data_IF_208949513907
#
_entry.id   IF_208949513907
#
_cell.length_a   1.000
_cell.length_b   1.000
_cell.length_c   1.000
_cell.angle_alpha   90.00
_cell.angle_beta   90.00
_cell.angle_gamma   90.00
#
_symmetry.space_group_name_H-M   'P 1'
#
loop_
_entity.id
_entity.type
_entity.pdbx_description
1 polymer ?
#
# COMPACT_ATOMS: atom_id res chain seq x y z
N UNK A 1 -45.43 -3.31 -34.41
CA UNK A 1 -46.06 -4.59 -33.51
C UNK A 1 -45.38 -4.27 -32.18
N UNK A 2 -46.14 -4.39 -31.32
CA UNK A 2 -45.57 -4.47 -29.20
C UNK A 2 -45.71 -5.80 -29.41
N UNK A 3 -45.51 -6.35 -27.73
CA UNK A 3 -45.06 -5.66 -27.19
C UNK A 3 -44.17 -6.73 -25.99
N UNK A 4 -43.79 -6.12 -24.57
CA UNK A 4 -43.53 -7.01 -23.12
C UNK A 4 -42.44 -7.86 -23.00
N UNK A 5 -41.70 -7.49 -22.21
CA UNK A 5 -41.96 -8.45 -20.82
C UNK A 5 -40.56 -7.61 -19.74
N UNK A 6 -40.89 -6.88 -18.87
CA UNK A 6 -40.61 -6.44 -18.17
C UNK A 6 -41.22 -6.99 -16.59
N UNK A 7 -40.56 -8.09 -16.03
CA UNK A 7 -40.87 -8.65 -14.51
C UNK A 7 -39.86 -9.81 -14.10
N UNK A 8 -38.67 -9.74 -13.24
CA UNK A 8 -38.50 -10.73 -12.17
C UNK A 8 -36.61 -10.09 -11.84
N UNK A 9 -36.95 -9.26 -10.72
CA UNK A 9 -36.10 -9.34 -9.44
C UNK A 9 -36.52 -8.51 -8.43
N UNK A 10 -37.54 -9.41 -7.40
CA UNK A 10 -37.90 -9.23 -6.35
C UNK A 10 -38.44 -10.33 -6.08
N UNK A 11 -37.44 -11.12 -4.75
CA UNK A 11 -38.09 -12.24 -3.86
C UNK A 11 -36.80 -12.10 -2.73
N UNK A 12 -37.63 -12.11 -1.66
CA UNK A 12 -36.66 -11.71 -0.28
C UNK A 12 -36.22 -13.22 0.10
N UNK A 13 -34.76 -13.12 0.61
CA UNK A 13 -33.85 -13.92 0.95
C UNK A 13 -34.25 -14.43 2.87
N UNK A 14 -34.96 -15.46 2.20
CA UNK A 14 -35.44 -16.67 3.81
C UNK A 14 -34.26 -16.71 4.12
N UNK A 15 -33.45 -17.10 5.48
CA UNK A 15 -32.92 -17.84 6.23
C UNK A 15 -33.07 -19.31 6.45
N UNK A 16 -32.34 -20.28 6.65
CA UNK A 16 -32.76 -21.27 6.87
C UNK A 16 -32.88 -21.85 8.64
N UNK A 17 -33.83 -22.62 9.23
CA UNK A 17 -33.78 -22.71 10.59
C UNK A 17 -33.24 -24.18 10.25
N UNK A 18 -32.53 -24.48 11.77
CA UNK A 18 -31.92 -26.26 11.34
C UNK A 18 -32.79 -26.85 11.88
N UNK A 19 -32.93 -28.43 11.51
CA UNK A 19 -33.66 -29.60 11.32
C UNK A 19 -32.86 -30.40 12.33
N UNK A 20 -33.80 -31.07 13.54
CA UNK A 20 -33.73 -31.98 14.18
C UNK A 20 -34.20 -33.22 14.14
N UNK A 21 -33.30 -34.53 14.67
CA UNK A 21 -34.55 -35.82 15.34
C UNK A 21 -34.57 -36.47 13.86
N UNK A 22 -34.93 -37.89 14.54
CA UNK A 22 -34.84 -38.35 15.89
C UNK A 22 -33.88 -39.91 16.27
N UNK A 23 -33.65 -39.84 17.63
CA UNK A 23 -32.81 -41.66 17.86
C UNK A 23 -33.41 -42.40 17.54
N UNK A 24 -32.66 -43.58 17.63
CA UNK A 24 -33.35 -45.28 18.19
C UNK A 24 -32.13 -46.05 18.95
N UNK A 25 -33.08 -45.96 19.93
CA UNK A 25 -32.44 -46.92 20.70
C UNK A 25 -32.66 -48.56 20.46
N UNK A 26 -32.13 -49.81 21.07
CA UNK A 26 -32.11 -50.68 21.78
C UNK A 26 -31.06 -51.62 21.26
N UNK A 27 -30.16 -52.36 21.99
CA UNK A 27 -29.66 -53.55 22.36
C UNK A 27 -28.60 -54.23 22.69
N UNK A 28 -28.69 -54.55 24.04
CA UNK A 28 -27.32 -55.35 24.56
C UNK A 28 -26.71 -56.67 24.16
N UNK A 29 -25.75 -57.37 23.33
CA UNK A 29 -25.62 -58.76 23.73
C UNK A 29 -23.87 -58.92 24.04
N UNK A 30 -23.81 -59.36 24.69
CA UNK A 30 -22.28 -59.75 24.64
C UNK A 30 -21.85 -61.02 24.10
N UNK A 31 -19.98 -61.06 24.31
CA UNK A 31 -19.16 -61.53 23.17
C UNK A 31 -19.18 -62.80 23.13
N UNK A 32 -18.57 -63.55 22.13
CA UNK A 32 -17.59 -64.49 22.03
C UNK A 32 -17.02 -64.36 20.94
N UNK A 33 -15.30 -64.56 21.47
CA UNK A 33 -14.21 -64.98 20.56
C UNK A 33 -14.11 -65.51 19.39
N UNK A 34 -13.63 -65.13 18.02
CA UNK A 34 -13.08 -65.35 17.35
C UNK A 34 -11.68 -64.97 16.77
N UNK A 35 -10.55 -65.25 16.72
CA UNK A 35 -9.55 -64.41 15.52
C UNK A 35 -9.08 -64.98 14.41
N UNK A 36 -9.50 -64.73 13.16
CA UNK A 36 -8.69 -64.97 11.91
C UNK A 36 -7.56 -64.38 11.65
N UNK A 37 -6.66 -64.57 11.21
CA UNK A 37 -5.29 -63.66 10.67
C UNK A 37 -4.97 -62.55 10.29
N UNK A 38 -3.83 -62.03 10.38
CA UNK A 38 -3.98 -61.02 9.06
C UNK A 38 -3.56 -61.41 7.70
N UNK A 39 -3.98 -60.84 6.88
CA UNK A 39 -3.31 -60.88 5.36
C UNK A 39 -2.72 -60.17 5.25
N UNK A 40 -1.67 -60.29 4.76
CA UNK A 40 -0.39 -59.88 4.55
C UNK A 40 -0.81 -58.98 2.67
N UNK A 41 -0.83 -58.03 2.82
CA UNK A 41 -1.17 -57.32 1.53
C UNK A 41 0.32 -56.26 1.29
N UNK A 42 1.29 -56.76 0.24
CA UNK A 42 2.22 -55.94 -0.09
C UNK A 42 1.90 -55.07 -1.59
N UNK A 43 2.12 -53.39 -0.68
CA UNK A 43 1.80 -52.71 -2.15
C UNK A 43 3.14 -52.10 -2.39
N UNK A 44 4.26 -52.13 -3.40
CA UNK A 44 5.10 -51.33 -3.76
C UNK A 44 4.12 -50.13 -4.68
N UNK A 45 4.84 -49.12 -4.00
CA UNK A 45 4.44 -47.73 -4.80
C UNK A 45 6.24 -47.25 -4.93
N UNK A 46 5.76 -47.55 -6.48
CA UNK A 46 7.27 -46.84 -7.40
C UNK A 46 7.05 -45.21 -6.86
N UNK A 47 7.69 -44.42 -6.24
CA UNK A 47 7.67 -42.55 -6.82
C UNK A 47 9.33 -42.79 -7.00
N UNK A 48 9.66 -41.96 -7.98
CA UNK A 48 10.83 -41.31 -8.93
C UNK A 48 11.53 -40.37 -7.32
N UNK A 49 12.91 -40.78 -7.33
CA UNK A 49 13.43 -40.02 -6.33
C UNK A 49 13.64 -37.96 -6.59
N UNK A 50 12.49 -37.53 -6.23
CA UNK A 50 13.51 -36.20 -6.29
C UNK A 50 14.76 -35.64 -6.01
N UNK A 51 15.43 -34.73 -5.98
CA UNK A 51 16.87 -34.82 -5.47
C UNK A 51 16.84 -33.76 -3.80
N UNK A 52 16.11 -34.53 -3.01
CA UNK A 52 16.40 -33.62 -1.58
C UNK A 52 17.35 -34.71 -1.12
N UNK A 53 18.01 -33.81 -0.01
CA UNK A 53 19.34 -34.41 1.04
C UNK A 53 19.02 -35.61 1.67
N UNK A 54 19.19 -36.85 1.30
CA UNK A 54 19.24 -37.54 1.98
C UNK A 54 19.23 -38.10 3.23
N UNK A 55 19.19 -37.87 4.73
CA UNK A 55 19.42 -37.56 6.26
C UNK A 55 19.37 -39.23 5.98
N UNK A 56 20.52 -39.15 6.00
CA UNK A 56 20.99 -40.98 6.59
C UNK A 56 20.87 -40.95 7.68
N UNK A 57 20.11 -41.33 8.64
CA UNK A 57 20.12 -41.91 9.91
C UNK A 57 20.57 -43.02 10.60
N UNK A 58 20.83 -43.99 9.50
CA UNK A 58 21.48 -45.42 9.99
C UNK A 58 22.68 -45.90 9.28
N UNK A 59 23.71 -45.11 8.64
CA UNK A 59 24.85 -45.33 7.64
C UNK A 59 25.32 -46.41 8.31
N UNK A 60 25.17 -47.34 7.38
CA UNK A 60 26.10 -48.86 7.41
C UNK A 60 25.13 -49.68 8.16
N UNK A 61 24.42 -49.64 8.93
CA UNK A 61 23.25 -50.48 9.50
C UNK A 61 22.53 -51.92 8.60
N UNK A 62 23.17 -53.26 9.00
CA UNK A 62 22.67 -53.98 8.25
C UNK A 62 22.15 -55.31 8.88
N UNK A 63 20.96 -56.05 8.92
CA UNK A 63 20.01 -56.66 9.50
C UNK A 63 19.10 -56.11 10.13
N UNK A 64 18.43 -55.02 9.87
CA UNK A 64 17.24 -54.49 10.96
C UNK A 64 15.66 -54.65 10.66
N UNK A 65 14.83 -54.87 11.45
CA UNK A 65 13.68 -54.37 11.49
C UNK A 65 12.73 -53.49 11.92
N UNK A 66 12.51 -52.54 11.02
CA UNK A 66 11.57 -51.80 11.91
C UNK A 66 10.07 -51.96 12.19
N UNK A 67 9.85 -52.08 13.28
CA UNK A 67 8.62 -52.82 13.59
C UNK A 67 7.44 -51.74 13.57
N UNK A 68 7.28 -50.21 13.90
CA UNK A 68 6.37 -49.28 14.11
C UNK A 68 7.24 -48.28 13.55
N UNK A 69 7.10 -47.67 12.44
CA UNK A 69 7.84 -46.48 12.17
C UNK A 69 6.52 -45.37 12.36
N UNK A 70 6.47 -44.35 13.26
CA UNK A 70 5.65 -43.05 13.75
C UNK A 70 6.93 -41.83 13.21
N UNK A 71 6.41 -41.95 12.04
CA UNK A 71 6.55 -39.96 11.77
C UNK A 71 5.71 -39.12 11.86
N UNK A 72 6.42 -38.74 13.10
CA UNK A 72 5.89 -37.49 13.97
C UNK A 72 6.00 -36.03 13.17
N UNK A 73 5.26 -35.55 12.26
CA UNK A 73 5.57 -34.49 11.33
C UNK A 73 4.81 -33.50 12.65
N UNK A 74 5.82 -32.86 13.35
CA UNK A 74 5.69 -31.67 14.08
C UNK A 74 4.66 -30.86 13.16
N UNK A 75 4.19 -29.89 13.46
CA UNK A 75 3.60 -28.47 12.59
C UNK A 75 4.52 -27.72 12.31
N UNK A 76 4.76 -28.00 10.86
CA UNK A 76 5.69 -27.40 9.82
C UNK A 76 4.87 -26.03 10.15
N UNK A 77 5.54 -25.09 9.91
CA UNK A 77 5.17 -23.71 10.01
C UNK A 77 5.25 -23.56 8.39
N UNK A 78 4.57 -23.22 8.03
CA UNK A 78 4.13 -22.68 6.50
C UNK A 78 5.02 -20.95 6.47
N UNK A 79 5.26 -20.83 5.46
CA UNK A 79 6.18 -19.72 5.40
C UNK A 79 5.39 -18.83 5.36
N UNK A 80 4.02 -18.58 5.20
CA UNK A 80 2.76 -17.47 5.71
C UNK A 80 3.15 -17.80 7.22
N UNK A 81 3.19 -18.47 7.73
CA UNK A 81 3.32 -18.61 9.32
C UNK A 81 4.60 -17.97 9.88
N UNK A 82 6.04 -17.84 8.98
CA UNK A 82 6.77 -17.02 9.59
C UNK A 82 6.75 -15.28 9.32
N UNK A 83 6.17 -15.60 7.64
CA UNK A 83 6.23 -13.54 7.47
C UNK A 83 5.05 -13.02 8.50
N UNK A 84 4.13 -13.60 8.28
CA UNK A 84 2.31 -12.90 8.24
C UNK A 84 2.60 -11.90 9.58
N UNK A 85 3.17 -11.99 10.91
CA UNK A 85 3.74 -11.08 11.65
C UNK A 85 4.63 -10.01 11.79
N UNK A 86 5.06 -9.73 10.34
CA UNK A 86 6.17 -9.40 9.79
C UNK A 86 5.72 -8.66 8.58
N UNK A 87 4.66 -8.68 8.32
CA UNK A 87 4.53 -7.84 7.16
C UNK A 87 2.98 -7.01 6.74
N UNK A 88 3.40 -6.15 6.26
CA UNK A 88 2.23 -4.76 6.48
C UNK A 88 1.29 -5.23 5.11
N UNK A 89 0.17 -5.62 5.35
CA UNK A 89 -0.86 -6.20 4.80
C UNK A 89 -1.27 -5.30 4.50
N UNK A 90 -1.70 -4.39 5.08
CA UNK A 90 -2.36 -2.98 4.78
C UNK A 90 -1.85 -1.82 3.81
N UNK A 91 -0.17 -2.33 3.47
CA UNK A 91 0.49 -1.35 2.60
C UNK A 91 0.62 -2.17 1.26
N UNK A 92 -0.08 -3.32 1.16
CA UNK A 92 -0.13 -3.63 -0.30
C UNK A 92 -1.06 -2.75 -1.28
N UNK A 93 -0.75 -2.63 -2.65
CA UNK A 93 -1.22 -1.62 -3.37
C UNK A 93 -3.16 -1.77 -3.30
N UNK A 94 -3.41 -3.66 -3.29
CA UNK A 94 -5.14 -3.68 -3.39
C UNK A 94 -5.56 -3.68 -1.86
N UNK A 95 -4.66 -3.33 -0.49
CA UNK A 95 -5.15 -3.56 0.50
C UNK A 95 -6.84 -3.13 0.87
N UNK A 96 -7.70 -3.61 1.59
CA UNK A 96 -9.14 -3.07 2.05
C UNK A 96 -8.41 -1.53 3.03
N UNK A 97 -7.10 -1.39 3.38
CA UNK A 97 -6.87 -0.36 4.48
C UNK A 97 -6.79 0.72 3.33
N UNK A 98 -6.67 0.52 2.44
CA UNK A 98 -6.60 1.70 1.06
C UNK A 98 -7.71 1.89 0.16
N UNK A 99 -8.62 1.52 0.36
CA UNK A 99 -10.29 1.84 -0.16
C UNK A 99 -10.51 2.97 -0.51
N UNK A 100 -10.22 3.96 0.28
CA UNK A 100 -10.18 5.33 -0.08
C UNK A 100 -9.36 5.78 -0.57
N UNK A 101 -8.26 5.18 -0.93
CA UNK A 101 -6.83 5.73 -1.13
C UNK A 101 -7.34 6.51 -3.04
N UNK A 102 -6.53 7.53 -3.18
CA UNK A 102 -6.71 8.11 -4.34
C UNK A 102 -6.31 7.89 -6.04
N UNK A 103 -6.85 7.64 -7.11
CA UNK A 103 -6.45 6.88 -8.22
C UNK A 103 -6.55 8.26 -9.11
N UNK A 104 -5.86 8.05 -10.53
CA UNK A 104 -6.38 8.89 -11.18
C UNK A 104 -7.32 9.10 -12.01
N UNK A 105 -7.89 9.74 -12.23
CA UNK A 105 -9.82 9.58 -13.25
C UNK A 105 -8.98 9.60 -14.28
N UNK A 106 -10.03 8.82 -15.10
CA UNK A 106 -10.35 8.78 -15.88
C UNK A 106 -9.72 9.84 -16.94
N UNK A 107 -8.65 8.96 -18.17
CA UNK A 107 -8.03 10.34 -18.96
C UNK A 107 -7.45 12.21 -17.98
N UNK A 108 -7.00 11.36 -16.92
CA UNK A 108 -6.04 12.26 -16.01
C UNK A 108 -4.16 11.57 -16.03
N UNK A 109 -3.93 12.65 -16.19
CA UNK A 109 -2.22 12.31 -16.14
C UNK A 109 -1.65 10.77 -17.33
N UNK A 110 -2.48 11.22 -17.51
CA UNK A 110 -2.16 10.36 -18.95
C UNK A 110 -0.59 10.05 -19.67
N UNK A 111 -0.29 11.25 -19.86
CA UNK A 111 1.22 11.16 -20.72
C UNK A 111 2.49 10.99 -19.11
N UNK A 112 2.40 11.06 -17.70
CA UNK A 112 3.07 10.83 -17.42
C UNK A 112 2.77 9.40 -16.81
N UNK A 113 1.73 8.24 -16.84
CA UNK A 113 1.78 7.25 -16.62
C UNK A 113 2.26 6.30 -18.03
N UNK A 114 1.86 7.18 -19.42
CA UNK A 114 2.59 6.66 -20.37
C UNK A 114 4.17 6.71 -20.48
N UNK A 115 4.85 7.76 -19.93
CA UNK A 115 6.36 7.78 -19.59
C UNK A 115 6.35 6.59 -18.63
N UNK A 116 6.07 6.22 -17.45
CA UNK A 116 6.25 5.43 -16.60
C UNK A 116 6.01 4.11 -17.29
N UNK A 117 4.98 3.31 -17.54
CA UNK A 117 4.63 2.59 -17.86
C UNK A 117 5.50 2.04 -19.20
N UNK A 118 6.29 2.70 -20.38
CA UNK A 118 7.07 2.70 -21.15
C UNK A 118 8.18 2.53 -20.71
N UNK A 119 8.77 3.01 -19.65
CA UNK A 119 9.97 2.78 -18.78
C UNK A 119 9.98 0.76 -18.51
N UNK A 120 8.78 1.03 -17.65
CA UNK A 120 8.31 -0.27 -17.00
C UNK A 120 8.49 -1.57 -17.90
N UNK A 121 8.21 -1.44 -19.40
CA UNK A 121 8.29 -2.38 -20.35
C UNK A 121 9.40 -2.31 -20.99
N UNK A 122 9.57 -1.36 -21.56
CA UNK A 122 10.61 -1.05 -22.45
C UNK A 122 12.32 -0.90 -21.55
N UNK A 123 12.36 -0.48 -21.20
CA UNK A 123 13.33 -0.16 -20.49
C UNK A 123 14.05 1.32 -20.32
N UNK A 124 15.20 1.59 -19.79
CA UNK A 124 15.98 2.70 -20.61
C UNK A 124 16.97 2.28 -21.53
N UNK A 125 16.39 2.90 -22.65
CA UNK A 125 17.07 2.26 -23.84
C UNK A 125 17.82 3.90 -24.64
N UNK A 126 18.48 4.52 -23.66
CA UNK A 126 19.47 5.81 -24.00
C UNK A 126 20.53 5.18 -24.20
N UNK A 127 21.14 4.49 -24.41
CA UNK A 127 22.26 4.20 -24.68
C UNK A 127 23.45 4.00 -23.99
N UNK A 128 23.45 4.01 -22.79
CA UNK A 128 23.83 3.93 -21.24
C UNK A 128 24.39 2.64 -21.41
N UNK A 129 25.58 2.21 -20.68
CA UNK A 129 26.32 0.96 -20.81
C UNK A 129 25.68 0.76 -19.08
N UNK A 130 24.89 1.49 -18.67
CA UNK A 130 23.86 0.66 -17.70
C UNK A 130 22.51 0.98 -17.05
N UNK A 131 21.47 0.24 -17.57
CA UNK A 131 20.09 1.13 -17.79
C UNK A 131 19.83 1.08 -16.54
N UNK A 132 19.07 2.34 -15.70
CA UNK A 132 18.49 2.90 -14.85
C UNK A 132 17.30 2.05 -14.32
N UNK A 133 17.61 1.37 -13.20
CA UNK A 133 16.48 0.35 -12.77
C UNK A 133 15.67 1.06 -11.82
N UNK A 134 16.00 2.52 -11.35
CA UNK A 134 14.89 3.42 -10.36
C UNK A 134 14.58 4.25 -11.20
N UNK A 135 13.02 4.22 -11.10
CA UNK A 135 12.50 5.71 -10.96
C UNK A 135 11.93 6.69 -10.33
N UNK A 136 12.02 7.95 -9.76
CA UNK A 136 11.37 8.77 -9.14
C UNK A 136 10.65 9.84 -9.85
N UNK A 137 9.37 9.37 -9.18
CA UNK A 137 8.15 10.19 -9.59
C UNK A 137 8.24 11.24 -8.14
N UNK A 138 8.75 12.43 -8.33
CA UNK A 138 8.45 13.68 -7.41
C UNK A 138 7.74 14.66 -7.53
N UNK A 139 7.90 15.67 -6.53
CA UNK A 139 6.64 17.20 -6.49
C UNK A 139 6.40 17.22 -5.23
N UNK A 140 5.64 18.20 -5.38
CA UNK A 140 5.33 18.80 -4.17
C UNK A 140 3.70 18.41 -3.67
N UNK A 141 3.39 18.26 -2.21
CA UNK A 141 2.24 17.74 -1.50
C UNK A 141 1.23 18.11 -2.65
N UNK A 142 0.34 17.55 -2.58
CA UNK A 142 -1.15 16.99 -3.71
C UNK A 142 -0.91 17.39 -5.14
N UNK A 143 0.47 16.92 -5.56
CA UNK A 143 0.76 17.06 -6.95
C UNK A 143 -0.19 15.77 -7.83
N UNK A 144 -0.30 14.42 -6.73
CA UNK A 144 -1.01 13.54 -7.51
C UNK A 144 0.09 12.15 -7.09
N UNK A 145 0.87 12.28 -6.61
CA UNK A 145 2.10 11.06 -6.69
C UNK A 145 1.59 9.54 -6.41
N UNK A 146 0.99 9.36 -5.53
CA UNK A 146 0.31 8.36 -4.61
C UNK A 146 -1.57 7.74 -5.60
N UNK A 147 -2.17 8.92 -6.06
CA UNK A 147 -2.93 8.61 -7.41
C UNK A 147 -2.21 7.88 -8.54
N UNK A 148 -0.96 8.48 -9.15
CA UNK A 148 -0.49 8.12 -10.60
C UNK A 148 0.29 6.69 -9.77
N UNK A 149 1.13 6.50 -9.00
CA UNK A 149 1.08 5.25 -8.74
C UNK A 149 0.41 4.08 -8.04
N UNK A 150 -0.49 4.16 -7.46
CA UNK A 150 -1.82 3.54 -7.31
C UNK A 150 -2.80 3.05 -8.73
N UNK A 151 -2.87 4.23 -9.50
CA UNK A 151 -3.07 3.53 -10.86
C UNK A 151 -2.09 2.74 -11.69
N UNK A 152 -1.11 3.36 -11.57
CA UNK A 152 0.34 2.53 -12.43
C UNK A 152 0.01 1.02 -11.73
N UNK A 153 0.16 1.08 -10.34
CA UNK A 153 0.11 -0.45 -9.58
C UNK A 153 -1.26 -1.46 -9.71
N UNK A 154 -2.27 -0.78 -10.49
CA UNK A 154 -3.68 -1.61 -10.83
C UNK A 154 -3.36 -1.92 -12.29
N UNK A 155 -2.67 -1.14 -13.32
CA UNK A 155 -2.72 -1.59 -14.63
C UNK A 155 -1.86 -2.61 -14.51
N UNK A 156 -0.17 -2.31 -13.64
CA UNK A 156 0.89 -3.09 -13.78
C UNK A 156 0.24 -4.76 -13.11
N UNK A 157 -0.72 -4.31 -12.06
CA UNK A 157 -1.24 -6.09 -11.61
C UNK A 157 -1.88 -6.84 -12.76
N UNK A 158 -2.85 -5.91 -13.47
CA UNK A 158 -4.02 -6.73 -14.78
C UNK A 158 -2.73 -6.90 -15.39
N UNK A 159 -1.87 -6.66 -15.73
CA UNK A 159 -1.18 -7.17 -16.94
C UNK A 159 -0.12 -8.02 -16.62
N UNK A 160 -0.02 -8.49 -15.58
CA UNK A 160 1.30 -9.22 -14.34
C UNK A 160 2.16 -9.17 -14.81
N UNK A 161 2.77 -7.18 -14.41
CA UNK A 161 3.84 -7.23 -14.41
C UNK A 161 4.08 -6.36 -13.00
N UNK A 162 3.50 -6.48 -11.90
CA UNK A 162 3.61 -6.28 -10.80
C UNK A 162 4.23 -6.75 -10.13
N UNK A 163 5.64 -6.48 -9.29
CA UNK A 163 6.08 -7.85 -8.81
C UNK A 163 5.74 -7.40 -7.40
N UNK A 164 6.06 -6.54 -6.21
CA UNK A 164 5.58 -5.75 -5.75
C UNK A 164 5.08 -4.96 -5.14
N UNK A 165 4.58 -4.47 -3.84
CA UNK A 165 4.35 -3.03 -3.92
C UNK A 165 4.48 -2.77 -1.89
N UNK A 166 4.83 -1.52 -1.95
CA UNK A 166 4.47 -0.96 -0.59
C UNK A 166 4.05 0.52 -0.41
N UNK A 167 2.88 0.34 -0.23
CA UNK A 167 2.90 2.61 0.49
C UNK A 167 2.84 2.76 1.49
N UNK A 168 3.42 3.24 2.05
CA UNK A 168 3.73 4.13 2.90
C UNK A 168 2.44 5.33 3.14
N UNK A 169 1.70 5.41 4.55
CA UNK A 169 1.20 6.52 5.00
C UNK A 169 1.57 6.63 6.31
N UNK A 170 1.89 8.22 6.62
CA UNK A 170 1.95 8.66 7.89
C UNK A 170 0.82 8.75 8.36
N UNK A 171 -0.21 9.43 7.87
CA UNK A 171 -1.48 8.91 7.02
C UNK A 171 -2.16 7.50 7.90
N UNK A 172 -1.55 6.02 8.17
CA UNK A 172 -2.55 5.42 8.34
C UNK A 172 -3.14 5.26 9.90
N UNK A 173 -4.09 4.48 10.26
CA UNK A 173 -4.35 3.58 11.56
C UNK A 173 -3.40 2.25 12.05
N UNK A 174 -2.81 2.13 10.77
CA UNK A 174 -2.03 1.18 10.53
C UNK A 174 -0.87 1.55 10.92
N UNK A 175 0.22 1.02 12.47
CA UNK A 175 1.74 1.56 12.39
C UNK A 175 2.41 0.90 11.20
N UNK A 176 2.35 -0.32 11.26
CA UNK A 176 3.01 -0.96 10.51
C UNK A 176 3.28 -0.27 8.88
N UNK A 177 2.32 0.16 8.29
CA UNK A 177 2.18 1.25 6.97
C UNK A 177 3.33 2.52 7.38
N UNK A 178 3.91 2.93 8.28
CA UNK A 178 4.26 3.99 8.53
C UNK A 178 6.08 3.82 8.99
N UNK A 179 6.00 2.41 9.52
CA UNK A 179 7.42 2.04 9.70
C UNK A 179 7.90 1.06 8.60
N UNK A 180 9.37 1.28 8.53
CA UNK A 180 9.95 0.62 7.19
C UNK A 180 10.33 -0.76 7.88
N UNK A 181 9.95 -1.45 9.02
CA UNK A 181 10.05 -2.77 9.18
C UNK A 181 9.52 -3.63 8.69
N UNK A 182 8.35 -3.40 8.18
CA UNK A 182 7.66 -4.51 7.74
C UNK A 182 8.04 -4.50 5.96
N UNK A 183 9.28 -3.52 5.62
CA UNK A 183 8.74 -3.48 4.21
C UNK A 183 9.54 -4.51 3.52
N UNK A 184 10.37 -4.88 3.93
CA UNK A 184 11.37 -6.01 3.50
C UNK A 184 10.66 -7.24 3.01
N UNK A 185 9.99 -7.82 4.55
CA UNK A 185 9.14 -8.66 4.61
C UNK A 185 8.03 -8.94 3.80
N UNK A 186 6.94 -7.49 3.72
CA UNK A 186 6.27 -7.52 3.25
C UNK A 186 6.00 -7.52 1.29
N UNK A 187 7.64 -7.30 1.21
CA UNK A 187 8.45 -7.33 -0.47
C UNK A 187 8.63 -9.06 -0.30
N UNK A 188 9.04 -9.77 0.43
CA UNK A 188 8.98 -11.48 -0.11
C UNK A 188 8.51 -11.85 -0.21
N UNK A 189 7.31 -11.64 0.86
CA UNK A 189 6.15 -12.17 0.37
C UNK A 189 5.16 -12.05 -0.44
N UNK A 190 5.16 -11.10 -1.21
CA UNK A 190 4.70 -10.05 -2.31
C UNK A 190 5.53 -11.17 -3.95
N UNK A 191 7.04 -11.25 -3.43
CA UNK A 191 7.95 -11.86 -4.25
C UNK A 191 7.39 -13.46 -4.47
N UNK A 192 7.58 -14.65 -3.94
CA UNK A 192 7.12 -15.84 -3.34
C UNK A 192 5.27 -16.00 -4.05
N UNK A 193 4.85 -15.32 -4.28
CA UNK A 193 3.17 -15.43 -4.60
C UNK A 193 3.83 -15.87 -6.42
N UNK A 194 4.18 -15.25 -7.13
CA UNK A 194 4.72 -15.19 -8.30
C UNK A 194 5.25 -16.79 -8.51
N UNK A 195 4.40 -17.84 -9.31
CA UNK A 195 4.90 -18.81 -10.03
C UNK A 195 5.40 -18.54 -10.90
N UNK A 196 6.07 -17.44 -11.75
CA UNK A 196 7.18 -17.58 -11.65
C UNK A 196 8.73 -17.27 -11.32
N UNK A 197 8.60 -16.91 -10.38
CA UNK A 197 10.25 -17.03 -9.97
C UNK A 197 9.97 -18.39 -8.78
N UNK A 198 10.06 -19.36 -9.91
CA UNK A 198 10.42 -20.75 -9.16
C UNK A 198 11.28 -21.16 -8.64
N UNK A 199 11.33 -22.15 -7.21
CA UNK A 199 12.21 -22.10 -6.21
C UNK A 199 12.35 -20.66 -5.10
N UNK A 200 11.90 -19.29 -5.43
CA UNK A 200 12.13 -18.33 -4.60
C UNK A 200 11.62 -18.74 -2.77
N UNK A 201 10.21 -19.49 -3.38
CA UNK A 201 9.64 -19.34 -1.84
C UNK A 201 10.07 -20.34 -1.11
N UNK A 202 10.96 -21.72 -1.37
CA UNK A 202 11.27 -22.76 -1.17
C UNK A 202 12.85 -22.27 -0.58
N UNK A 203 13.74 -21.29 -1.12
CA UNK A 203 14.48 -20.58 -0.43
C UNK A 203 14.20 -19.97 1.02
N UNK A 204 13.32 -18.85 0.70
CA UNK A 204 13.02 -18.64 1.42
C UNK A 204 12.56 -19.44 2.98
N UNK A 205 11.75 -20.32 2.73
CA UNK A 205 11.48 -21.33 3.76
C UNK A 205 12.50 -22.14 4.11
N UNK A 206 13.71 -22.09 3.29
CA UNK A 206 15.24 -22.69 3.96
C UNK A 206 15.68 -21.48 4.80
N UNK A 207 15.59 -20.31 4.73
CA UNK A 207 16.22 -19.34 5.08
C UNK A 207 15.36 -18.99 6.81
N UNK A 208 13.75 -19.27 6.67
CA UNK A 208 13.18 -18.97 8.13
C UNK A 208 13.36 -20.65 9.12
N UNK A 209 13.65 -21.64 8.27
CA UNK A 209 13.83 -23.02 8.79
C UNK A 209 15.15 -22.80 9.41
N UNK A 210 16.41 -22.13 9.28
CA UNK A 210 17.89 -21.87 9.77
C UNK A 210 17.34 -20.29 11.02
N UNK A 211 17.40 -19.51 9.93
CA UNK A 211 17.27 -18.25 11.29
C UNK A 211 15.99 -17.44 11.12
N UNK A 212 15.14 -17.43 12.07
CA UNK A 212 13.98 -17.29 12.44
C UNK A 212 13.99 -15.73 13.15
N UNK A 213 15.32 -15.48 13.58
CA UNK A 213 15.53 -14.20 13.99
C UNK A 213 15.97 -13.08 12.10
N UNK A 214 16.25 -13.48 11.44
CA UNK A 214 16.24 -12.78 9.94
C UNK A 214 15.10 -11.72 10.46
N UNK A 215 13.99 -11.99 10.22
CA UNK A 215 13.05 -10.87 10.16
C UNK A 215 13.22 -10.06 11.33
N UNK A 216 13.80 -10.03 11.92
CA UNK A 216 14.30 -8.97 13.25
C UNK A 216 15.62 -7.95 12.86
N UNK A 217 16.26 -8.72 12.08
CA UNK A 217 17.56 -7.97 11.53
C UNK A 217 17.77 -6.54 11.08
N UNK A 218 18.55 -5.67 10.60
CA UNK A 218 18.54 -4.68 10.29
C UNK A 218 18.13 -5.01 8.96
N UNK A 219 17.83 -3.58 8.12
CA UNK A 219 17.20 -3.53 7.17
C UNK A 219 17.92 -4.07 5.37
N UNK A 220 18.99 -3.92 5.98
CA UNK A 220 19.79 -4.29 4.88
C UNK A 220 20.19 -5.41 5.20
N UNK A 221 20.41 -6.37 6.53
CA UNK A 221 20.91 -7.87 6.40
C UNK A 221 19.09 -8.52 5.86
N UNK A 222 18.32 -7.99 6.34
CA UNK A 222 16.81 -8.10 6.01
C UNK A 222 17.15 -8.51 3.99
N UNK A 223 17.08 -7.44 3.32
CA UNK A 223 16.80 -7.40 1.84
C UNK A 223 17.86 -8.46 1.25
N UNK A 224 19.38 -8.44 1.84
CA UNK A 224 20.36 -9.84 1.96
C UNK A 224 19.72 -11.06 1.59
N UNK A 225 19.02 -11.03 2.90
CA UNK A 225 18.60 -12.68 3.57
C UNK A 225 17.60 -12.86 2.83
N UNK A 226 16.69 -12.06 2.54
CA UNK A 226 14.76 -12.38 2.10
C UNK A 226 14.74 -12.05 0.51
N UNK A 227 16.08 -11.29 0.25
CA UNK A 227 15.30 -10.62 -1.40
C UNK A 227 16.82 -11.21 -2.04
N UNK A 228 17.49 -10.86 -1.94
CA UNK A 228 18.97 -11.16 -2.85
C UNK A 228 19.33 -12.17 -2.73
N UNK A 229 19.75 -12.49 -1.33
CA UNK A 229 20.51 -14.09 -1.42
C UNK A 229 19.36 -15.40 -2.05
N UNK A 230 18.27 -15.11 -1.86
CA UNK A 230 17.01 -15.98 -2.50
C UNK A 230 16.84 -15.76 -4.24
N UNK A 231 16.78 -14.67 -4.61
CA UNK A 231 17.14 -14.60 -5.78
C UNK A 231 18.58 -15.20 -6.57
N UNK A 232 19.74 -14.96 -5.95
CA UNK A 232 20.75 -15.68 -6.78
C UNK A 232 20.53 -16.75 -6.62
N UNK A 233 20.22 -17.61 -5.32
CA UNK A 233 20.08 -19.15 -5.89
C UNK A 233 19.32 -20.05 -6.81
N UNK A 234 18.31 -18.67 -7.09
CA UNK A 234 17.61 -18.79 -7.95
C UNK A 234 17.67 -18.27 -9.44
N UNK A 235 18.96 -18.05 -10.02
CA UNK A 235 19.16 -16.93 -10.85
C UNK A 235 19.75 -18.04 -11.92
N UNK A 236 18.74 -18.18 -13.23
CA UNK A 236 19.06 -18.98 -14.30
C UNK A 236 17.93 -20.43 -14.33
N UNK A 237 17.37 -20.35 -13.18
CA UNK A 237 16.03 -21.45 -12.61
C UNK A 237 15.23 -21.06 -13.53
N UNK A 238 14.80 -19.48 -13.96
CA UNK A 238 13.27 -18.84 -14.60
C UNK A 238 13.67 -18.04 -15.47
N UNK A 239 12.83 -17.99 -16.52
CA UNK A 239 12.32 -17.40 -17.55
C UNK A 239 12.35 -15.62 -17.51
N UNK A 240 12.93 -14.71 -17.34
CA UNK A 240 13.55 -13.13 -17.27
C UNK A 240 12.48 -12.63 -18.56
N UNK A 241 11.57 -13.41 -19.10
CA UNK A 241 10.70 -12.32 -19.95
C UNK A 241 9.19 -12.56 -19.42
N UNK A 242 8.88 -14.02 -18.42
CA UNK A 242 7.90 -14.43 -17.95
C UNK A 242 7.62 -13.88 -16.80
N UNK A 243 8.62 -12.94 -15.80
CA UNK A 243 8.49 -12.58 -14.33
C UNK A 243 7.73 -11.13 -14.39
N UNK A 244 7.09 -10.89 -13.09
CA UNK A 244 6.89 -9.22 -13.31
C UNK A 244 8.27 -8.67 -13.34
N UNK A 245 7.78 -6.95 -13.68
CA UNK A 245 8.98 -6.54 -14.04
C UNK A 245 9.24 -5.22 -13.14
N UNK A 246 8.12 -5.12 -12.19
CA UNK A 246 8.40 -3.78 -11.08
C UNK A 246 7.97 -3.91 -9.91
N UNK A 247 9.01 -3.55 -8.87
CA UNK A 247 8.21 -2.84 -7.73
C UNK A 247 7.84 -1.67 -7.66
N UNK A 248 7.05 -1.40 -7.00
CA UNK A 248 6.45 -0.13 -6.88
C UNK A 248 6.45 0.31 -5.30
N UNK A 249 6.91 1.33 -4.98
CA UNK A 249 7.35 1.66 -3.43
C UNK A 249 6.59 3.52 -3.34
N UNK A 250 5.69 3.72 -2.76
CA UNK A 250 4.90 5.07 -2.33
C UNK A 250 4.70 5.81 -0.98
N UNK A 251 5.41 6.71 -1.23
CA UNK A 251 5.19 7.97 0.06
C UNK A 251 6.61 7.28 1.04
N UNK A 252 7.80 7.08 -0.09
CA UNK A 252 8.75 6.63 0.82
C UNK A 252 9.01 7.87 2.26
N UNK A 253 8.64 9.49 1.79
CA UNK A 253 8.65 10.76 2.90
C UNK A 253 7.63 10.53 3.92
N UNK A 254 6.49 9.78 3.64
CA UNK A 254 5.84 9.37 4.96
C UNK A 254 6.27 8.41 5.92
N UNK A 255 7.55 8.07 6.31
CA UNK A 255 7.77 7.03 7.14
C UNK A 255 8.10 7.72 8.24
N UNK A 256 7.70 7.00 9.41
CA UNK A 256 8.04 7.66 10.49
C UNK A 256 9.20 6.48 11.53
N UNK A 257 10.14 7.16 11.62
CA UNK A 257 11.00 6.94 12.20
C UNK A 257 10.59 6.41 13.91
N UNK A 258 11.12 4.85 14.17
CA UNK A 258 10.51 4.70 15.74
C UNK A 258 11.39 5.30 16.85
N UNK A 259 10.28 5.99 17.31
CA UNK A 259 11.36 6.54 18.80
C UNK A 259 11.94 5.51 20.05
N UNK A 260 13.03 5.43 19.43
CA UNK A 260 13.44 4.32 21.17
C UNK A 260 13.30 4.92 22.00
N UNK A 261 12.33 4.83 23.27
CA UNK A 261 12.70 5.90 25.00
C UNK A 261 13.13 5.14 25.29
N UNK A 262 14.83 5.68 25.55
CA UNK A 262 15.72 5.16 26.44
C UNK A 262 15.45 6.40 27.32
N UNK A 263 15.14 6.49 28.32
CA UNK A 263 15.44 7.55 29.37
C UNK A 263 16.49 7.96 29.82
N UNK A 264 17.13 7.59 29.32
CA UNK A 264 18.81 7.72 29.95
C UNK A 264 19.83 8.51 28.69
N UNK A 265 18.83 8.47 27.88
CA UNK A 265 19.79 8.95 26.28
C UNK A 265 19.48 10.33 25.98
N UNK A 266 19.69 11.88 26.41
CA UNK A 266 19.09 12.69 25.79
C UNK A 266 19.50 12.83 24.31
N UNK A 267 19.76 12.10 23.50
CA UNK A 267 20.49 13.35 22.26
C UNK A 267 20.52 12.07 21.11
N UNK A 268 19.62 10.88 20.77
CA UNK A 268 20.19 10.15 19.89
C UNK A 268 18.16 9.42 19.50
N UNK A 269 17.22 10.88 19.19
CA UNK A 269 16.16 10.60 18.70
C UNK A 269 16.68 10.18 17.19
N UNK A 270 16.52 9.05 16.57
CA UNK A 270 16.31 8.42 15.09
C UNK A 270 15.51 9.47 14.50
N UNK A 271 15.34 9.89 13.38
CA UNK A 271 14.70 10.73 12.69
C UNK A 271 14.14 10.23 11.42
N UNK A 272 13.35 10.57 10.52
CA UNK A 272 12.65 10.15 9.75
C UNK A 272 13.66 10.08 8.45
N UNK A 273 14.02 11.15 8.02
CA UNK A 273 15.42 10.84 7.37
C UNK A 273 16.51 9.97 7.30
N UNK A 274 16.44 9.56 8.57
CA UNK A 274 17.96 8.56 8.90
C UNK A 274 16.94 7.00 8.07
N UNK A 275 15.56 7.17 8.05
CA UNK A 275 14.72 6.07 8.05
C UNK A 275 14.76 5.98 6.18
N UNK A 276 14.74 7.24 5.57
CA UNK A 276 14.31 7.36 4.29
C UNK A 276 15.59 7.55 3.73
N UNK A 277 16.94 7.61 3.79
CA UNK A 277 18.13 6.99 3.47
C UNK A 277 18.47 5.78 3.82
N UNK A 278 17.99 4.96 4.81
CA UNK A 278 18.35 3.60 4.96
C UNK A 278 16.89 2.95 3.77
N UNK A 279 15.97 2.65 3.67
CA UNK A 279 15.31 2.61 2.78
C UNK A 279 15.89 2.83 1.18
N UNK A 280 15.85 3.93 1.15
CA UNK A 280 16.77 4.11 -0.31
C UNK A 280 17.81 3.65 -0.56
N UNK A 281 18.80 3.25 0.37
CA UNK A 281 20.18 2.65 0.38
C UNK A 281 19.74 1.14 0.28
N UNK A 282 18.98 0.56 0.67
CA UNK A 282 18.86 -1.20 0.23
C UNK A 282 17.57 -1.28 -1.33
N UNK A 283 17.07 -0.37 -1.60
CA UNK A 283 16.62 -0.31 -3.18
C UNK A 283 17.76 -0.23 -3.80
N UNK A 284 18.24 0.57 -3.69
CA UNK A 284 19.74 0.65 -4.43
C UNK A 284 20.77 0.09 -4.78
N UNK A 285 21.03 -1.02 -3.00
CA UNK A 285 21.73 -2.58 -3.52
C UNK A 285 20.95 -3.30 -3.73
N UNK A 286 19.60 -3.34 -4.01
CA UNK A 286 19.22 -4.36 -4.94
C UNK A 286 19.11 -4.06 -6.08
N UNK A 287 18.80 -2.88 -6.60
CA UNK A 287 19.13 -2.53 -8.41
C UNK A 287 20.44 -2.58 -8.68
N UNK A 288 21.19 -2.46 -8.00
CA UNK A 288 22.61 -2.79 -8.61
C UNK A 288 23.16 -4.20 -8.79
N UNK A 289 22.41 -5.34 -7.85
CA UNK A 289 22.57 -6.59 -7.88
C UNK A 289 21.96 -7.48 -9.34
N UNK A 290 22.86 -7.65 -10.10
CA UNK A 290 22.62 -8.52 -11.16
C UNK A 290 21.24 -9.40 -11.24
N UNK A 291 21.41 -10.72 -10.11
CA UNK A 291 20.24 -11.07 -9.92
C UNK A 291 18.85 -10.61 -9.51
N UNK A 292 19.02 -9.13 -9.16
CA UNK A 292 17.90 -8.44 -9.11
C UNK A 292 17.14 -8.02 -10.71
N UNK A 293 15.76 -9.10 -10.87
CA UNK A 293 15.32 -8.90 -12.12
C UNK A 293 14.47 -7.58 -12.31
N UNK A 294 14.06 -6.75 -11.39
CA UNK A 294 12.84 -5.96 -11.08
C UNK A 294 13.49 -4.56 -11.40
N UNK A 295 12.69 -3.92 -11.64
CA UNK A 295 12.61 -2.22 -12.07
C UNK A 295 11.82 -1.60 -10.90
N UNK A 296 12.76 -0.50 -10.22
CA UNK A 296 12.15 0.20 -8.80
C UNK A 296 11.07 1.27 -8.96
N UNK A 297 10.06 1.49 -8.92
CA UNK A 297 9.32 2.64 -9.29
C UNK A 297 9.25 3.26 -7.73
N UNK A 298 9.88 4.35 -7.34
CA UNK A 298 9.80 5.27 -6.17
C UNK A 298 8.49 6.10 -6.06
N UNK A 299 7.90 6.66 -5.20
CA UNK A 299 7.32 8.59 -5.34
C UNK A 299 7.81 8.77 -4.05
N UNK A 300 8.06 10.16 -3.95
CA UNK A 300 8.30 10.98 -2.71
C UNK A 300 8.07 12.12 -2.94
N UNK A 301 7.80 13.33 -1.87
CA UNK A 301 8.26 14.49 -2.15
C UNK A 301 9.56 14.69 -2.01
N UNK A 302 10.18 15.79 -2.70
CA UNK A 302 11.58 16.44 -2.39
C UNK A 302 12.31 16.63 -1.68
N UNK A 303 11.91 16.18 -0.11
CA UNK A 303 12.33 16.76 0.82
C UNK A 303 14.02 16.14 0.90
N UNK A 304 14.60 17.26 1.70
CA UNK A 304 16.21 16.99 1.24
C UNK A 304 17.28 15.84 1.55
N UNK A 305 16.44 15.30 2.66
CA UNK A 305 17.39 13.82 2.92
C UNK A 305 16.74 12.63 1.32
N UNK A 306 16.15 12.97 0.75
CA UNK A 306 15.44 11.90 -0.40
C UNK A 306 16.25 12.59 -1.58
N UNK A 307 15.72 14.22 -1.95
CA UNK A 307 16.87 14.92 -3.10
C UNK A 307 18.70 14.38 -2.86
N UNK A 308 18.85 14.49 -1.61
CA UNK A 308 20.69 14.13 -1.57
C UNK A 308 20.76 13.18 -1.83
N UNK A 309 20.28 12.13 -1.66
CA UNK A 309 20.52 10.69 -2.08
C UNK A 309 20.32 10.44 -3.35
N UNK A 310 19.27 11.07 -3.98
CA UNK A 310 19.36 10.49 -5.61
C UNK A 310 19.80 11.67 -6.64
N UNK A 311 20.33 12.68 -6.01
CA UNK A 311 21.51 13.40 -7.17
C UNK A 311 22.61 13.23 -6.66
N UNK A 312 23.20 12.57 -5.41
CA UNK A 312 24.62 12.17 -4.85
C UNK A 312 24.51 10.97 -4.80
N UNK A 313 23.78 10.34 -4.79
CA UNK A 313 24.36 8.72 -4.45
C UNK A 313 24.07 7.62 -5.37
N UNK A 314 22.41 7.85 -6.25
CA UNK A 314 21.67 6.83 -6.74
C UNK A 314 22.11 7.61 -8.56
N UNK A 315 22.64 8.65 -8.52
CA UNK A 315 22.10 9.47 -10.01
C UNK A 315 22.00 8.41 -11.18
N UNK A 316 23.54 8.10 -11.09
CA UNK A 316 23.54 7.30 -12.17
C UNK A 316 22.48 5.61 -12.33
N UNK A 317 21.86 5.67 -11.56
CA UNK A 317 21.14 4.55 -11.32
C UNK A 317 19.61 4.59 -11.68
N UNK A 318 19.03 6.28 -11.38
CA UNK A 318 17.89 6.48 -11.34
C UNK A 318 17.29 7.76 -12.36
N UNK A 319 16.36 7.35 -13.30
CA UNK A 319 15.41 8.35 -13.77
C UNK A 319 14.45 9.04 -12.72
N UNK A 320 14.48 10.43 -13.30
CA UNK A 320 13.77 11.59 -12.52
C UNK A 320 12.60 12.02 -13.20
N UNK A 321 11.55 11.72 -12.44
CA UNK A 321 10.30 12.60 -13.19
C UNK A 321 9.62 13.47 -12.23
N UNK A 322 10.04 14.47 -12.28
CA UNK A 322 9.29 15.57 -11.70
C UNK A 322 7.72 16.33 -11.96
N UNK A 323 6.86 15.57 -11.16
CA UNK A 323 5.77 16.53 -11.57
C UNK A 323 5.39 18.68 -11.38
N UNK A 324 5.75 18.63 -12.77
CA UNK A 324 5.70 20.24 -12.85
C UNK A 324 4.74 20.31 -14.03
N UNK A 325 4.80 21.41 -14.44
CA UNK A 325 4.09 22.18 -15.43
C UNK A 325 4.16 21.48 -16.93
N UNK A 326 4.79 20.64 -17.43
CA UNK A 326 5.01 19.82 -18.40
C UNK A 326 3.99 18.48 -18.88
N UNK A 327 3.50 18.43 -17.63
CA UNK A 327 2.45 17.55 -17.78
C UNK A 327 1.19 18.37 -17.85
N UNK A 328 1.18 19.40 -17.88
CA UNK A 328 -0.31 20.51 -18.00
C UNK A 328 -0.99 20.07 -17.25
N UNK A 329 -0.78 19.88 -15.87
CA UNK A 329 -1.64 19.53 -14.35
C UNK A 329 -3.22 20.46 -14.93
N UNK A 330 -3.11 21.20 -14.73
CA UNK A 330 -3.91 22.48 -15.07
C UNK A 330 -5.30 22.14 -15.90
N UNK A 331 -4.58 20.74 -17.10
CA UNK A 331 -6.02 21.05 -18.02
C UNK A 331 -6.30 19.40 -17.49
N UNK A 332 -5.34 18.54 -16.91
CA UNK A 332 -5.74 17.12 -15.97
C UNK A 332 -7.00 17.81 -14.91
N UNK A 333 -6.93 18.71 -13.95
CA UNK A 333 -7.82 19.41 -12.99
C UNK A 333 -8.75 19.38 -13.79
N UNK A 334 -9.15 20.36 -14.61
CA UNK A 334 -10.32 20.49 -15.45
C UNK A 334 -10.96 19.48 -15.69
N UNK A 335 -10.02 18.22 -16.50
CA UNK A 335 -11.30 17.21 -16.74
C UNK A 335 -11.49 16.78 -15.51
N UNK A 336 -10.56 16.10 -14.60
CA UNK A 336 -11.05 15.67 -12.81
C UNK A 336 -12.19 16.35 -12.18
N UNK A 337 -12.28 17.70 -12.44
CA UNK A 337 -13.42 18.66 -12.12
C UNK A 337 -14.71 18.29 -12.91
N UNK A 338 -14.24 18.13 -14.43
CA UNK A 338 -15.83 17.54 -14.80
C UNK A 338 -16.38 16.57 -14.65
N UNK A 339 -15.16 15.61 -14.80
CA UNK A 339 -16.01 14.79 -14.28
C UNK A 339 -16.86 14.65 -12.76
N UNK A 340 -16.34 14.90 -11.83
CA UNK A 340 -16.60 15.09 -10.66
C UNK A 340 -17.74 15.72 -10.36
N UNK A 341 -17.50 17.19 -10.72
CA UNK A 341 -19.23 17.76 -10.89
C UNK A 341 -20.65 16.96 -11.69
N UNK A 342 -20.02 16.38 -13.24
CA UNK A 342 -21.11 14.96 -13.50
C UNK A 342 -21.47 14.21 -12.39
N UNK A 343 -20.77 13.95 -11.58
CA UNK A 343 -21.27 12.75 -10.62
C UNK A 343 -22.13 13.08 -9.65
N UNK A 344 -21.43 14.22 -9.28
CA UNK A 344 -22.37 15.57 -8.03
C UNK A 344 -23.65 15.64 -8.96
N UNK A 345 -23.61 16.26 -9.96
CA UNK A 345 -24.91 16.09 -10.70
C UNK A 345 -26.24 15.13 -10.85
N UNK A 346 -25.68 14.07 -11.09
CA UNK A 346 -26.48 12.90 -10.97
C UNK A 346 -27.06 12.48 -9.55
N UNK A 347 -25.96 12.68 -8.35
CA UNK A 347 -26.31 12.45 -6.87
C UNK A 347 -27.11 13.45 -6.81
N UNK A 348 -26.76 14.49 -6.34
CA UNK A 348 -27.82 15.62 -5.93
C UNK A 348 -29.02 16.09 -6.62
N UNK A 349 -29.34 15.81 -8.06
CA UNK A 349 -30.46 15.96 -9.23
C UNK A 349 -30.06 17.03 -9.49
N UNK A 350 -29.08 17.98 -9.96
CA UNK A 350 -29.11 19.12 -9.44
C UNK A 350 -28.62 19.58 -11.50
N UNK A 351 -29.10 20.79 -11.90
CA UNK A 351 -28.73 20.95 -13.46
C UNK A 351 -27.91 20.45 -14.33
N UNK A 352 -27.84 20.12 -15.36
CA UNK A 352 -26.77 20.12 -16.77
C UNK A 352 -26.05 21.39 -16.75
N UNK A 353 -26.34 22.18 -16.37
CA UNK A 353 -25.52 23.49 -16.73
C UNK A 353 -24.84 24.03 -15.03
N UNK A 354 -24.64 23.19 -14.47
CA UNK A 354 -24.01 23.72 -13.14
C UNK A 354 -23.45 22.72 -12.70
N UNK A 355 -21.78 23.25 -12.41
CA UNK A 355 -21.30 24.71 -12.37
C UNK A 355 -21.49 25.21 -13.37
N UNK A 356 -21.10 26.24 -13.47
CA UNK A 356 -20.62 27.33 -15.00
C UNK A 356 -19.21 27.31 -14.75
N UNK A 357 -18.83 27.50 -16.05
CA UNK A 357 -17.38 27.38 -16.34
C UNK A 357 -16.46 28.51 -16.03
N UNK A 358 -17.13 29.55 -15.39
CA UNK A 358 -16.25 30.08 -14.97
C UNK A 358 -15.58 30.03 -13.31
N UNK A 359 -16.92 29.04 -12.62
CA UNK A 359 -16.60 28.46 -11.53
C UNK A 359 -15.65 27.67 -11.40
N UNK A 360 -15.43 26.98 -12.35
CA UNK A 360 -14.72 25.59 -12.75
C UNK A 360 -13.33 26.20 -13.29
N UNK A 361 -13.28 27.49 -13.99
CA UNK A 361 -11.57 27.58 -14.38
C UNK A 361 -11.32 28.74 -13.01
N UNK A 362 -12.42 29.08 -12.08
CA UNK A 362 -11.66 30.00 -11.27
C UNK A 362 -11.33 28.68 -10.24
N UNK A 363 -11.96 27.39 -9.95
CA UNK A 363 -10.91 26.32 -9.12
C UNK A 363 -9.49 25.62 -9.81
N UNK A 364 -9.64 25.46 -10.87
CA UNK A 364 -8.60 25.39 -12.03
C UNK A 364 -7.44 26.76 -11.71
N UNK A 365 -7.20 28.01 -11.91
CA UNK A 365 -6.32 28.77 -11.68
C UNK A 365 -6.12 29.32 -9.75
N UNK A 366 -7.15 28.86 -9.00
CA UNK A 366 -6.68 28.69 -7.40
C UNK A 366 -6.21 27.01 -7.08
N UNK A 367 -6.42 26.71 -8.02
CA UNK A 367 -5.12 25.11 -7.61
C UNK A 367 -4.19 25.25 -7.63
N UNK A 368 -3.84 25.79 -9.35
CA UNK A 368 -2.18 26.61 -9.18
C UNK A 368 -1.80 25.17 -9.42
N UNK A 369 -2.05 24.43 -9.97
CA UNK A 369 -1.51 23.04 -10.79
C UNK A 369 -1.48 21.40 -9.18
N UNK A 370 -1.96 21.74 -7.98
CA UNK A 370 -2.69 21.48 -6.98
C UNK A 370 -3.49 20.22 -7.00
N UNK A 371 -3.69 19.31 -7.34
CA UNK A 371 -4.84 18.39 -7.36
C UNK A 371 -5.77 18.31 -6.02
N UNK A 372 -5.03 18.63 -4.87
CA UNK A 372 -5.31 18.25 -3.41
C UNK A 372 -6.56 19.69 -2.86
N UNK A 373 -6.15 20.53 -3.80
CA UNK A 373 -6.95 21.52 -4.04
C UNK A 373 -8.37 21.42 -4.27
N UNK A 374 -8.38 20.76 -5.60
CA UNK A 374 -9.66 20.70 -6.68
C UNK A 374 -10.15 19.43 -5.94
N UNK A 375 -9.55 18.48 -5.49
CA UNK A 375 -10.16 17.13 -4.78
C UNK A 375 -10.97 17.58 -3.16
N UNK A 376 -9.84 18.55 -2.58
CA UNK A 376 -10.44 19.07 -1.61
C UNK A 376 -11.70 19.89 -1.56
N UNK A 377 -11.97 20.52 -2.46
CA UNK A 377 -13.39 21.50 -3.29
C UNK A 377 -14.18 20.44 -3.11
N UNK A 378 -14.20 19.28 -4.30
CA UNK A 378 -15.13 18.65 -4.62
C UNK A 378 -15.26 17.75 -3.58
N UNK A 379 -14.96 17.08 -2.65
CA UNK A 379 -14.93 16.26 -1.26
C UNK A 379 -16.17 17.46 -0.60
N UNK A 380 -15.94 18.67 -0.27
CA UNK A 380 -16.53 19.50 0.56
C UNK A 380 -17.88 19.87 -0.18
N UNK A 381 -17.82 20.10 -1.39
CA UNK A 381 -19.30 20.46 -2.45
C UNK A 381 -20.12 18.90 -2.35
N UNK A 382 -19.19 17.63 -2.24
CA UNK A 382 -19.97 16.08 -2.80
C UNK A 382 -20.78 15.91 -1.17
N UNK A 383 -20.36 16.82 -0.24
CA UNK A 383 -21.06 16.23 0.86
C UNK A 383 -22.60 15.77 0.75
N UNK A 384 -23.15 14.90 1.49
CA UNK A 384 -24.64 14.84 1.42
C UNK A 384 -25.50 15.55 2.21
N UNK A 385 -24.70 16.08 3.36
CA UNK A 385 -25.35 16.75 4.50
C UNK A 385 -25.57 18.06 3.92
N UNK A 386 -25.62 18.50 2.84
CA UNK A 386 -25.37 20.17 2.52
C UNK A 386 -25.73 19.89 1.26
N UNK A 387 -26.28 21.57 0.71
CA UNK A 387 -26.47 21.85 -0.89
C UNK A 387 -25.51 21.77 -1.31
N UNK A 388 -25.03 20.94 -2.67
CA UNK A 388 -23.37 21.60 -3.47
C UNK A 388 -23.69 22.58 -4.00
N UNK A 389 -24.94 23.31 -4.52
CA UNK A 389 -24.92 24.61 -4.55
C UNK A 389 -24.12 25.47 -3.70
N UNK A 390 -24.75 25.65 -3.27
CA UNK A 390 -24.34 26.28 -1.48
C UNK A 390 -22.99 26.00 -1.14
N UNK A 391 -22.34 25.11 -1.34
CA UNK A 391 -21.09 24.48 -0.99
C UNK A 391 -20.00 25.64 -1.88
N UNK A 392 -20.69 25.28 -2.91
CA UNK A 392 -19.77 26.26 -4.08
C UNK A 392 -19.35 27.50 -4.24
N UNK A 393 -20.36 28.07 -3.71
CA UNK A 393 -20.97 29.40 -3.42
C UNK A 393 -20.23 30.26 -2.54
N UNK A 394 -20.23 28.97 -1.34
CA UNK A 394 -19.01 29.37 0.04
C UNK A 394 -17.62 29.61 -0.39
N UNK A 395 -17.19 28.69 -1.26
CA UNK A 395 -15.77 28.24 -1.99
C UNK A 395 -15.68 29.67 -2.49
N UNK A 396 -16.26 29.48 -3.19
CA UNK A 396 -16.20 30.87 -4.76
C UNK A 396 -16.15 32.42 -4.04
N UNK A 397 -17.09 32.48 -3.37
CA UNK A 397 -17.16 34.11 -2.11
C UNK A 397 -16.43 34.36 -1.32
N UNK A 398 -15.99 33.26 -0.31
CA UNK A 398 -14.62 33.56 0.68
C UNK A 398 -13.52 33.67 0.53
N UNK A 399 -12.79 32.88 -0.76
CA UNK A 399 -12.07 32.79 -1.22
C UNK A 399 -11.23 33.74 -2.13
N UNK A 400 -12.12 34.15 -2.38
CA UNK A 400 -12.29 35.62 -3.43
C UNK A 400 -11.74 36.96 -2.83
N UNK A 401 -11.99 36.97 -1.70
CA UNK A 401 -11.41 38.12 -0.44
C UNK A 401 -10.54 37.95 -0.22
N UNK A 402 -9.31 37.02 -0.26
CA UNK A 402 -7.69 37.14 0.22
C UNK A 402 -6.72 36.88 -0.78
N UNK A 403 -5.90 38.28 -0.45
CA UNK A 403 -4.70 38.47 -1.66
C UNK A 403 -4.02 36.93 -1.97
N UNK A 404 -3.49 36.34 -2.71
CA UNK A 404 -2.84 35.66 -3.06
C UNK A 404 -1.38 35.44 -3.07
N UNK A 405 -0.96 36.58 -2.79
CA UNK A 405 0.32 36.82 -3.35
C UNK A 405 1.42 36.77 -2.07
N UNK A 406 2.28 35.61 -2.22
CA UNK A 406 3.57 35.75 -1.83
C UNK A 406 3.41 33.54 -0.65
N UNK A 407 2.49 33.03 -1.42
CA UNK A 407 2.30 31.46 -0.33
C UNK A 407 1.54 30.60 -1.48
N UNK A 408 2.17 29.60 -2.16
CA UNK A 408 1.73 28.78 -3.65
C UNK A 408 0.96 27.47 -2.41
N UNK A 409 0.52 27.73 -1.30
CA UNK A 409 -0.22 27.23 -0.07
C UNK A 409 -1.63 27.49 0.01
N UNK A 410 -1.76 29.42 -0.15
CA UNK A 410 -2.24 30.26 0.78
C UNK A 410 -3.96 30.00 0.34
N UNK A 411 -4.12 29.49 -0.91
CA UNK A 411 -5.61 29.08 -0.83
C UNK A 411 -5.87 27.64 -0.49
N UNK A 412 -5.24 26.61 -0.83
CA UNK A 412 -5.47 25.32 0.66
C UNK A 412 -5.78 25.71 1.46
N UNK A 413 -4.74 26.91 2.59
CA UNK A 413 -4.70 27.17 3.87
C UNK A 413 -6.45 27.85 4.10
N UNK A 414 -6.66 28.91 3.36
CA UNK A 414 -7.53 29.21 3.51
C UNK A 414 -8.92 28.62 3.31
N UNK A 415 -8.69 27.59 2.42
CA UNK A 415 -10.04 26.46 2.37
C UNK A 415 -9.54 25.07 3.16
N UNK A 416 -9.26 24.94 3.78
CA UNK A 416 -9.02 24.27 4.96
C UNK A 416 -9.28 24.77 6.07
N UNK A 417 -9.13 26.45 6.55
CA UNK A 417 -9.61 27.59 7.63
C UNK A 417 -11.10 27.41 7.30
N UNK A 418 -11.89 27.29 6.37
CA UNK A 418 -12.84 27.73 5.54
C UNK A 418 -13.92 26.58 6.45
N UNK A 419 -13.25 25.05 5.52
CA UNK A 419 -13.93 23.94 6.27
C UNK A 419 -13.62 23.71 7.68
N UNK A 420 -12.70 23.79 8.43
CA UNK A 420 -12.91 24.42 9.95
C UNK A 420 -13.78 25.26 10.50
N UNK A 421 -14.02 26.22 10.09
CA UNK A 421 -14.71 26.73 10.74
C UNK A 421 -16.09 26.82 10.39
N UNK A 422 -16.19 26.20 9.07
CA UNK A 422 -17.70 25.97 8.79
C UNK A 422 -18.23 24.49 9.14
N UNK A 423 -17.36 23.87 9.66
CA UNK A 423 -18.53 23.02 10.74
C UNK A 423 -18.00 23.06 11.96
N UNK A 424 -19.34 22.43 12.18
CA UNK A 424 -20.44 22.92 13.78
C UNK A 424 -19.35 21.93 14.81
N UNK A 425 -18.32 20.72 14.22
CA UNK A 425 -17.62 19.41 14.77
C UNK A 425 -16.66 20.07 14.91
N UNK A 426 -15.72 20.57 14.71
CA UNK A 426 -14.00 20.82 14.29
C UNK A 426 -13.78 19.23 14.48
N UNK A 427 -13.91 18.54 15.88
CA UNK A 427 -13.18 17.14 15.51
C UNK A 427 -13.34 16.11 14.38
N UNK A 428 -14.48 17.05 13.89
CA UNK A 428 -15.17 16.00 12.24
C UNK A 428 -14.28 16.62 11.63
N UNK A 429 -14.39 18.29 11.28
CA UNK A 429 -13.29 18.76 10.15
C UNK A 429 -12.10 18.20 10.15
N UNK A 430 -11.84 18.40 11.07
CA UNK A 430 -9.88 17.57 11.55
C UNK A 430 -10.30 16.06 10.79
N UNK A 431 -10.78 15.19 11.30
CA UNK A 431 -11.25 14.03 10.56
C UNK A 431 -11.66 13.80 9.80
N UNK A 432 -12.20 15.27 9.06
CA UNK A 432 -12.58 14.87 7.37
C UNK A 432 -11.24 15.56 6.68
N UNK A 433 -10.78 16.71 7.01
CA UNK A 433 -9.21 16.92 6.50
C UNK A 433 -8.33 15.57 6.45
N UNK A 434 -8.09 14.82 7.48
CA UNK A 434 -7.81 13.81 8.04
C UNK A 434 -8.39 12.91 7.25
N UNK A 435 -9.52 12.25 6.64
CA UNK A 435 -9.80 11.20 5.97
C UNK A 435 -9.94 10.98 4.73
N UNK A 436 -8.37 10.92 4.50
CA UNK A 436 -7.59 9.79 4.01
C UNK A 436 -7.30 8.88 5.05
N UNK A 437 -7.94 8.85 6.51
CA UNK A 437 -8.37 8.37 8.18
C UNK A 437 -9.47 7.57 8.14
N UNK A 438 -10.20 6.17 8.12
CA UNK A 438 -10.76 5.36 8.84
C UNK A 438 -12.56 5.61 8.80
N UNK A 439 -12.88 4.91 8.29
CA UNK A 439 -14.31 4.37 8.76
C UNK A 439 -14.04 2.51 9.24
N UNK A 440 -14.68 2.71 10.81
CA UNK A 440 -15.14 1.85 11.29
C UNK A 440 -15.30 1.92 12.87
N UNK A 441 -16.65 2.23 12.94
CA UNK A 441 -17.38 1.71 14.49
C UNK A 441 -17.28 2.42 16.10
N UNK A 442 -18.07 3.38 16.13
CA UNK A 442 -18.67 3.23 17.48
C UNK A 442 -18.71 2.49 18.55
N UNK A 443 -17.61 3.16 19.48
CA UNK A 443 -17.85 2.68 21.06
C UNK A 443 -16.51 3.07 21.34
N UNK A 444 -16.57 3.51 22.70
CA UNK A 444 -15.24 4.07 24.05
C UNK A 444 -15.13 5.64 23.84
N UNK A 445 -16.86 6.27 24.11
CA UNK A 445 -16.66 8.21 24.97
C UNK A 445 -17.40 7.45 26.40
N UNK A 446 -17.48 6.85 27.12
CA UNK A 446 -17.37 6.98 28.99
C UNK A 446 -15.85 6.95 28.67
N UNK A 447 -15.28 7.57 29.57
CA UNK A 447 -15.69 7.79 30.59
C UNK A 447 -14.46 8.91 30.74
N UNK A 448 -14.44 10.23 31.79
CA UNK A 448 -13.67 11.12 31.92
C UNK A 448 -13.33 12.66 31.29
N UNK A 449 -13.53 13.57 31.39
CA UNK A 449 -12.55 14.82 32.04
C UNK A 449 -13.25 16.12 31.23
N UNK A 450 -14.48 16.45 31.18
CA UNK A 450 -14.48 17.64 31.21
C UNK A 450 -14.41 18.75 32.07
N UNK A 451 -12.67 19.42 31.96
CA UNK A 451 -12.44 20.33 32.65
C UNK A 451 -10.98 20.56 32.12
N UNK A 452 -10.30 21.18 31.38
CA UNK A 452 -9.21 21.91 31.17
C UNK A 452 -9.10 22.28 29.57
N UNK A 453 -9.69 23.23 29.09
CA UNK A 453 -9.73 24.11 27.94
C UNK A 453 -9.55 25.42 28.08
N UNK A 454 -9.26 25.80 29.24
CA UNK A 454 -9.05 27.38 29.67
C UNK A 454 -8.07 27.83 30.36
N UNK A 455 -7.11 27.21 29.58
CA UNK A 455 -5.56 27.56 30.38
C UNK A 455 -4.22 27.18 29.31
N UNK A 456 -4.67 27.18 27.85
CA UNK A 456 -3.75 27.03 27.28
C UNK A 456 -3.85 27.95 25.95
N UNK A 457 -4.43 29.29 26.31
CA UNK A 457 -4.49 30.33 25.37
C UNK A 457 -3.24 31.11 25.41
N UNK A 458 -2.16 31.26 26.66
CA UNK A 458 -1.07 32.46 26.79
C UNK A 458 0.31 32.03 27.18
N UNK A 459 0.27 30.22 26.12
CA UNK A 459 1.82 29.62 26.04
C UNK A 459 1.83 29.15 25.03
N UNK A 460 1.38 29.77 23.63
CA UNK A 460 1.93 29.46 22.61
C UNK A 460 2.13 30.46 21.24
N UNK A 461 1.65 31.93 22.12
CA UNK A 461 2.34 32.93 21.34
C UNK A 461 3.75 33.58 21.33
N UNK A 462 4.50 32.63 21.68
CA UNK A 462 6.42 33.06 21.79
C UNK A 462 7.17 32.35 21.43
N UNK A 463 7.06 31.38 20.46
CA UNK A 463 8.28 30.88 19.18
C UNK A 463 8.04 30.69 17.68
N UNK A 464 7.35 31.84 17.13
CA UNK A 464 7.09 32.73 15.85
C UNK A 464 7.56 33.57 15.83
N UNK A 465 8.86 34.39 15.78
CA UNK A 465 9.50 35.46 16.49
C UNK A 465 11.52 35.84 16.10
N UNK A 466 12.06 34.93 15.25
CA UNK A 466 13.29 35.41 14.88
C UNK A 466 13.41 34.50 13.42
N UNK A 467 14.28 35.87 12.69
CA UNK A 467 14.82 35.25 11.37
C UNK A 467 13.87 35.12 9.66
N UNK A 468 14.38 36.12 8.87
CA UNK A 468 14.97 37.24 8.70
C UNK A 468 14.52 38.19 7.28
N UNK A 469 14.71 39.43 7.36
CA UNK A 469 15.26 40.56 7.91
C UNK A 469 14.40 41.45 7.91
#
# INVERSE_FOLDING_TARGET
>A
MPPTFIKKILAPFKRPTPRTHPSQEVARVEPTHDIPPPISHTQSYHLAPEQGSELNIFPNARRFTIQNQHISFGPSKSLFDYLSPHIAAGAAHNSDERCDAPKCEQETRIAVQDEILGWIIGGDDHGDAQPRKITWVTGPAGAGKTAILGSIADECQAQGLLAASFFFSSFSGSASRRSKRCLVATLAYHLQRHKSLQGYGDQLLSVMAKDQLALSQRLEDQAETLILGPLREIEGGYDRSAIPQVIIIDGVDEVEAEQYHDPSRQEATRRNEDDQVQILSILLQCAKDPAFPFRILIASRPERAIEDFFTNTADSHTLRIFLDSKYNPDEDIELFLRAKFSEIRRRFRVSSTWPSDDAIRWIIDTASGQFIFAATAIRYISDPSYIPQQQLEHILCRLSEGDNRGNPYGALDRLYVHIFNSNPNPKLAVAWIGADRRNTTTSYLQTTGYASLKLSRERQLTSWGTLLP
#
